data_IF_493102324846
#
_entry.id   IF_493102324846
#
_cell.length_a   1.000
_cell.length_b   1.000
_cell.length_c   1.000
_cell.angle_alpha   90.00
_cell.angle_beta   90.00
_cell.angle_gamma   90.00
#
_symmetry.space_group_name_H-M   'P 1'
#
loop_
_entity.id
_entity.type
_entity.pdbx_description
1 polymer ?
#
# COMPACT_ATOMS: atom_id res chain seq x y z
N UNK A 1 -12.79 -27.54 -28.08
CA UNK A 1 -11.43 -27.26 -26.84
C UNK A 1 -12.32 -25.71 -26.43
N UNK A 2 -12.30 -25.54 -25.65
CA UNK A 2 -12.85 -24.42 -25.05
C UNK A 2 -12.02 -24.53 -23.96
N UNK A 3 -11.76 -22.96 -23.38
CA UNK A 3 -10.88 -22.31 -22.45
C UNK A 3 -11.43 -21.86 -20.77
N UNK A 4 -11.22 -22.50 -20.00
CA UNK A 4 -12.10 -22.19 -18.72
C UNK A 4 -11.03 -21.87 -17.38
N UNK A 5 -11.41 -21.07 -16.73
CA UNK A 5 -10.76 -20.92 -15.40
C UNK A 5 -11.69 -21.50 -14.33
N UNK A 6 -10.50 -22.13 -13.47
CA UNK A 6 -11.33 -22.74 -11.62
C UNK A 6 -10.60 -22.00 -10.47
N UNK A 7 -11.13 -22.18 -9.38
CA UNK A 7 -10.74 -20.74 -8.35
C UNK A 7 -9.90 -22.05 -7.40
N UNK A 8 -9.05 -21.97 -6.83
CA UNK A 8 -8.39 -22.51 -5.87
C UNK A 8 -8.32 -21.67 -4.68
N UNK A 9 -8.67 -22.13 -3.38
CA UNK A 9 -8.46 -21.80 -2.04
C UNK A 9 -7.82 -21.78 -1.51
N UNK A 10 -6.25 -21.28 -1.23
CA UNK A 10 -4.99 -21.83 -0.64
C UNK A 10 -5.26 -22.15 0.40
N UNK A 11 -6.46 -21.41 1.46
CA UNK A 11 -7.04 -22.51 2.75
C UNK A 11 -7.78 -23.67 3.16
N UNK A 12 -7.78 -24.11 1.76
CA UNK A 12 -8.40 -25.59 1.49
C UNK A 12 -7.08 -26.56 0.78
N UNK A 13 -7.02 -26.05 0.46
CA UNK A 13 -5.86 -27.02 -0.68
C UNK A 13 -4.35 -26.07 -0.91
N UNK A 14 -3.53 -26.67 -0.83
CA UNK A 14 -2.21 -26.65 -1.23
C UNK A 14 -1.95 -26.79 -2.73
N UNK A 15 -2.05 -25.68 -3.89
CA UNK A 15 -2.27 -25.85 -4.88
C UNK A 15 -0.96 -25.87 -5.42
N UNK A 16 0.13 -25.47 -4.77
CA UNK A 16 1.83 -25.08 -4.62
C UNK A 16 2.43 -26.14 -4.45
N UNK A 17 1.91 -26.79 -3.77
CA UNK A 17 2.82 -28.09 -2.56
C UNK A 17 2.67 -29.27 -3.75
N UNK A 18 1.33 -29.28 -4.09
CA UNK A 18 0.27 -30.35 -4.85
C UNK A 18 1.00 -30.43 -6.71
N UNK A 19 1.47 -29.53 -7.26
CA UNK A 19 2.16 -29.30 -8.50
C UNK A 19 3.90 -29.29 -8.34
N UNK A 20 4.00 -28.95 -7.34
CA UNK A 20 5.68 -29.53 -6.92
C UNK A 20 5.93 -31.32 -6.98
N UNK A 21 4.98 -31.91 -6.61
CA UNK A 21 4.79 -33.37 -6.78
C UNK A 21 4.50 -33.99 -7.07
N UNK A 22 3.27 -33.52 -7.95
CA UNK A 22 2.43 -34.43 -8.80
C UNK A 22 2.14 -33.57 -10.09
N UNK A 23 2.43 -34.08 -11.45
CA UNK A 23 2.37 -33.48 -12.51
C UNK A 23 0.53 -33.44 -13.14
N UNK A 24 -0.24 -34.20 -11.97
CA UNK A 24 -1.88 -34.37 -11.89
C UNK A 24 -2.24 -34.26 -11.11
N UNK A 25 -3.32 -33.63 -11.07
CA UNK A 25 -4.60 -33.55 -9.79
C UNK A 25 -6.24 -34.36 -10.40
N UNK A 26 -6.88 -34.85 -9.28
CA UNK A 26 -8.21 -34.57 -9.67
C UNK A 26 -9.14 -33.56 -8.48
N UNK A 27 -9.95 -32.92 -9.87
CA UNK A 27 -10.48 -32.07 -8.74
C UNK A 27 -12.26 -31.65 -9.24
N UNK A 28 -13.23 -31.23 -8.19
CA UNK A 28 -14.30 -31.23 -8.49
C UNK A 28 -14.19 -30.75 -9.77
N UNK A 29 -15.50 -31.58 -10.22
CA UNK A 29 -16.29 -31.26 -11.83
C UNK A 29 -17.60 -30.87 -11.73
N UNK A 30 -17.49 -29.49 -11.45
CA UNK A 30 -18.78 -28.68 -11.04
C UNK A 30 -19.41 -28.38 -12.53
N UNK A 31 -18.93 -28.16 -13.41
CA UNK A 31 -19.00 -27.57 -15.04
C UNK A 31 -19.01 -29.01 -16.01
N UNK A 32 -19.24 -28.32 -17.46
CA UNK A 32 -19.47 -28.97 -18.82
C UNK A 32 -18.45 -29.26 -19.24
N UNK A 33 -17.04 -28.77 -19.09
CA UNK A 33 -15.82 -29.11 -19.24
C UNK A 33 -15.71 -30.30 -19.64
N UNK A 34 -14.91 -30.59 -21.15
CA UNK A 34 -14.67 -31.54 -22.12
C UNK A 34 -13.27 -32.07 -22.42
N UNK A 35 -12.81 -33.23 -22.18
CA UNK A 35 -11.48 -33.89 -22.71
C UNK A 35 -10.81 -32.65 -23.69
N UNK A 36 -9.58 -32.26 -23.45
CA UNK A 36 -8.90 -31.54 -24.31
C UNK A 36 -8.86 -30.44 -23.91
N UNK A 37 -10.37 -30.02 -23.31
CA UNK A 37 -10.06 -28.52 -23.19
C UNK A 37 -9.14 -28.04 -21.82
N UNK A 38 -8.66 -26.56 -22.13
CA UNK A 38 -7.45 -25.77 -21.49
C UNK A 38 -7.98 -25.39 -20.22
N UNK A 39 -7.99 -25.69 -18.93
CA UNK A 39 -8.02 -24.76 -17.56
C UNK A 39 -7.65 -24.40 -16.61
N UNK A 40 -7.26 -23.25 -16.46
CA UNK A 40 -6.65 -22.05 -15.92
C UNK A 40 -6.53 -22.43 -14.52
N UNK A 41 -6.26 -21.99 -13.77
CA UNK A 41 -6.38 -22.21 -12.15
C UNK A 41 -5.62 -20.67 -11.63
N UNK A 42 -7.22 -20.05 -11.60
CA UNK A 42 -6.80 -18.99 -10.44
C UNK A 42 -6.39 -18.97 -9.04
N UNK A 43 -5.53 -19.03 -8.46
CA UNK A 43 -4.82 -18.96 -6.81
C UNK A 43 -5.74 -17.54 -5.94
N UNK A 44 -6.38 -17.84 -5.35
CA UNK A 44 -7.18 -16.77 -4.16
C UNK A 44 -5.99 -16.40 -3.16
N UNK A 45 -6.39 -15.29 -2.79
CA UNK A 45 -6.01 -14.59 -1.80
C UNK A 45 -4.66 -15.34 -0.69
N UNK A 46 -3.72 -14.78 -0.79
CA UNK A 46 -3.02 -13.55 -1.89
C UNK A 46 -2.62 -13.40 -2.96
N UNK A 47 -2.44 -14.30 -3.77
CA UNK A 47 -2.21 -14.83 -4.87
C UNK A 47 -2.76 -14.14 -5.56
N UNK A 48 -4.18 -14.19 -6.08
CA UNK A 48 -4.97 -13.63 -7.03
C UNK A 48 -4.40 -13.46 -8.29
N UNK A 49 -4.08 -14.79 -8.71
CA UNK A 49 -3.87 -14.76 -10.25
C UNK A 49 -4.06 -15.85 -10.65
N UNK A 50 -4.21 -16.32 -11.69
CA UNK A 50 -3.94 -17.14 -12.65
C UNK A 50 -2.35 -18.03 -12.70
N UNK A 51 -2.18 -19.22 -11.84
CA UNK A 51 -0.87 -19.49 -11.63
C UNK A 51 -0.39 -20.52 -12.50
N UNK A 52 -1.40 -21.78 -13.24
CA UNK A 52 -1.64 -23.13 -13.75
C UNK A 52 -2.51 -23.11 -15.11
N UNK A 53 -1.77 -23.82 -15.90
CA UNK A 53 -2.82 -23.99 -17.12
C UNK A 53 -2.33 -25.54 -17.38
N UNK A 54 -3.64 -25.93 -17.05
CA UNK A 54 -3.39 -27.67 -17.41
C UNK A 54 -4.56 -27.78 -18.60
N UNK A 55 -4.93 -29.54 -18.81
CA UNK A 55 -5.13 -30.25 -19.40
C UNK A 55 -6.46 -31.04 -19.12
N UNK A 56 -7.64 -30.71 -19.49
CA UNK A 56 -8.72 -31.95 -18.80
C UNK A 56 -8.52 -33.23 -19.83
N UNK A 57 -7.86 -34.28 -19.03
CA UNK A 57 -7.58 -35.55 -19.45
C UNK A 57 -8.59 -36.75 -19.25
N UNK A 58 -8.91 -36.52 -18.75
CA UNK A 58 -10.14 -37.50 -18.06
C UNK A 58 -11.52 -36.62 -17.10
N UNK A 59 -12.82 -37.43 -17.36
CA UNK A 59 -13.92 -36.21 -16.65
C UNK A 59 -15.15 -37.78 -16.10
N UNK A 60 -15.67 -37.12 -15.46
CA UNK A 60 -17.00 -38.02 -14.65
C UNK A 60 -16.73 -38.76 -13.84
N UNK A 61 -15.40 -38.83 -13.22
CA UNK A 61 -14.80 -39.80 -12.47
C UNK A 61 -15.51 -39.69 -10.86
N UNK A 62 -15.67 -41.02 -10.46
CA UNK A 62 -16.51 -41.10 -9.52
C UNK A 62 -15.78 -40.98 -8.33
N UNK A 63 -14.97 -41.42 -8.39
CA UNK A 63 -13.50 -41.15 -7.33
C UNK A 63 -12.42 -40.61 -7.67
N UNK A 64 -11.72 -40.34 -6.51
CA UNK A 64 -10.20 -39.81 -6.54
C UNK A 64 -9.46 -40.83 -6.92
N UNK A 65 -9.06 -41.18 -8.20
CA UNK A 65 -7.93 -41.62 -8.68
C UNK A 65 -6.52 -41.65 -8.12
N UNK A 66 -6.40 -40.26 -7.58
CA UNK A 66 -4.86 -39.54 -7.41
C UNK A 66 -5.08 -39.00 -6.11
N UNK A 67 -3.65 -39.65 -4.95
CA UNK A 67 -3.40 -39.74 -3.72
C UNK A 67 -3.11 -37.90 -3.13
N UNK A 68 -3.86 -36.92 -2.95
CA UNK A 68 -3.24 -35.91 -2.61
C UNK A 68 -3.71 -34.92 -1.29
N UNK A 69 -4.10 -35.66 -0.80
CA UNK A 69 -4.74 -35.88 0.77
C UNK A 69 -3.52 -34.69 1.70
N UNK A 70 -2.42 -35.07 1.29
CA UNK A 70 -1.41 -34.81 2.02
C UNK A 70 -1.44 -32.69 2.07
N UNK A 71 -2.23 -32.14 0.89
CA UNK A 71 -2.14 -31.08 0.50
C UNK A 71 -3.30 -30.64 0.93
N UNK A 72 -4.64 -31.16 1.50
CA UNK A 72 -5.76 -30.85 1.56
C UNK A 72 -5.59 -30.00 3.22
N UNK A 73 -5.95 -28.54 3.28
CA UNK A 73 -5.35 -27.89 4.89
C UNK A 73 -6.60 -28.00 5.25
N UNK A 74 -7.40 -27.83 4.73
CA UNK A 74 -9.30 -27.80 5.45
C UNK A 74 -10.04 -28.62 4.73
N UNK A 75 -10.52 -30.05 5.43
CA UNK A 75 -11.85 -31.14 4.49
C UNK A 75 -12.72 -30.56 5.19
N UNK A 76 -13.25 -30.16 5.70
CA UNK A 76 -14.65 -29.67 5.93
C UNK A 76 -15.64 -29.28 5.25
N UNK A 77 -15.00 -28.84 3.42
CA UNK A 77 -15.84 -28.81 2.52
C UNK A 77 -15.59 -30.34 1.53
N UNK A 78 -14.35 -31.17 1.72
CA UNK A 78 -13.98 -32.15 1.31
C UNK A 78 -15.46 -33.65 1.91
N UNK A 79 -16.33 -32.87 0.96
CA UNK A 79 -17.48 -34.34 0.89
C UNK A 79 -17.52 -34.60 -0.66
N UNK A 80 -17.77 -35.97 -0.81
CA UNK A 80 -17.83 -36.83 -2.06
C UNK A 80 -18.66 -35.77 -2.84
N UNK A 81 -17.74 -34.96 -3.48
CA UNK A 81 -18.32 -34.26 -4.50
C UNK A 81 -19.53 -35.09 -5.93
N UNK A 82 -19.38 -36.00 -5.72
CA UNK A 82 -19.75 -36.81 -6.80
C UNK A 82 -19.49 -37.28 -7.98
N UNK A 83 -18.48 -36.21 -8.23
CA UNK A 83 -17.92 -36.28 -9.60
C UNK A 83 -16.68 -35.29 -9.83
N UNK A 84 -15.63 -35.70 -10.40
CA UNK A 84 -14.12 -35.38 -10.64
C UNK A 84 -13.65 -35.44 -11.68
N UNK A 85 -12.65 -34.89 -12.38
CA UNK A 85 -11.80 -34.22 -13.35
C UNK A 85 -10.54 -34.56 -13.21
N UNK A 86 -9.53 -34.97 -13.89
CA UNK A 86 -8.51 -35.26 -14.01
C UNK A 86 -7.69 -33.78 -14.90
N UNK A 87 -7.24 -33.09 -14.13
CA UNK A 87 -6.19 -31.86 -14.39
C UNK A 87 -4.75 -32.36 -14.57
N UNK A 88 -4.34 -32.33 -15.55
CA UNK A 88 -2.50 -32.59 -16.19
C UNK A 88 -2.11 -31.18 -16.48
N UNK A 89 -1.21 -31.12 -15.27
CA UNK A 89 -0.10 -29.84 -15.23
C UNK A 89 0.65 -29.31 -16.71
N UNK A 90 0.26 -28.41 -17.64
CA UNK A 90 0.99 -28.00 -19.05
C UNK A 90 1.67 -27.03 -18.70
N UNK A 91 1.32 -26.06 -17.89
CA UNK A 91 2.09 -24.99 -17.45
C UNK A 91 2.00 -24.05 -15.91
N UNK A 92 3.13 -23.69 -15.58
CA UNK A 92 3.14 -22.65 -14.29
C UNK A 92 3.25 -21.36 -14.80
N UNK A 93 2.47 -20.14 -13.99
CA UNK A 93 2.60 -18.70 -14.96
C UNK A 93 3.28 -18.14 -13.41
N UNK A 94 3.89 -16.92 -13.30
CA UNK A 94 4.95 -16.29 -12.41
C UNK A 94 3.95 -15.08 -13.14
N UNK A 95 3.29 -14.65 -14.10
CA UNK A 95 2.99 -13.36 -14.92
C UNK A 95 2.45 -12.43 -14.07
N UNK A 96 2.64 -11.07 -13.78
CA UNK A 96 2.08 -10.47 -12.89
C UNK A 96 1.10 -9.57 -13.89
N UNK A 97 0.68 -9.90 -14.90
CA UNK A 97 -0.58 -9.27 -15.79
C UNK A 97 -1.09 -10.42 -16.03
N UNK A 98 -1.48 -11.40 -15.11
CA UNK A 98 -2.48 -12.65 -15.25
C UNK A 98 -3.09 -12.51 -13.54
N UNK A 99 -3.08 -11.03 -13.16
CA UNK A 99 -3.55 -10.63 -11.92
C UNK A 99 -5.44 -10.32 -12.05
N UNK A 100 -6.22 -10.56 -10.92
CA UNK A 100 -7.21 -10.46 -11.18
C UNK A 100 -7.81 -9.26 -11.14
N UNK A 101 -7.10 -7.96 -11.35
CA UNK A 101 -7.87 -6.65 -12.19
C UNK A 101 -7.45 -6.35 -13.10
N UNK A 102 -6.38 -7.20 -14.13
CA UNK A 102 -5.87 -6.85 -15.41
C UNK A 102 -7.12 -8.10 -15.94
N UNK A 103 -6.89 -9.47 -15.48
CA UNK A 103 -8.32 -10.75 -15.96
C UNK A 103 -9.72 -9.50 -15.96
N UNK A 104 -10.33 -8.84 -14.73
CA UNK A 104 -11.10 -8.50 -15.06
C UNK A 104 -11.30 -7.43 -16.14
N UNK A 105 -10.57 -6.59 -15.99
CA UNK A 105 -10.85 -5.31 -17.11
C UNK A 105 -10.51 -6.08 -18.27
N UNK A 106 -9.99 -7.40 -18.99
CA UNK A 106 -9.92 -7.86 -20.05
C UNK A 106 -10.56 -9.35 -19.85
N UNK A 107 -12.11 -9.12 -19.44
CA UNK A 107 -13.10 -9.67 -19.94
C UNK A 107 -13.53 -10.71 -18.87
N UNK A 108 -12.92 -10.78 -17.76
CA UNK A 108 -13.30 -11.63 -16.68
C UNK A 108 -14.76 -11.29 -15.80
N UNK A 109 -15.25 -12.04 -15.49
CA UNK A 109 -16.41 -11.25 -14.90
C UNK A 109 -16.68 -11.29 -13.48
N UNK A 110 -16.31 -12.95 -12.56
CA UNK A 110 -16.23 -12.96 -11.75
C UNK A 110 -15.07 -14.36 -11.64
N UNK A 111 -14.87 -13.81 -10.16
CA UNK A 111 -13.26 -15.29 -9.56
C UNK A 111 -14.13 -16.21 -8.76
N UNK A 112 -15.19 -16.26 -8.40
CA UNK A 112 -15.86 -16.87 -7.59
C UNK A 112 -16.72 -18.26 -8.24
N UNK A 113 -15.66 -19.55 -8.15
CA UNK A 113 -16.27 -20.89 -9.13
C UNK A 113 -15.79 -20.40 -10.50
N UNK A 114 -16.13 -22.06 -11.02
CA UNK A 114 -15.68 -22.14 -12.58
C UNK A 114 -16.13 -20.88 -13.50
N UNK A 115 -15.22 -20.26 -14.64
CA UNK A 115 -15.96 -19.40 -15.13
C UNK A 115 -15.53 -19.76 -17.14
N UNK A 116 -16.17 -19.59 -17.90
CA UNK A 116 -15.18 -19.94 -18.87
C UNK A 116 -15.05 -18.63 -19.79
N UNK A 117 -13.67 -18.86 -20.32
CA UNK A 117 -12.71 -18.01 -21.15
C UNK A 117 -13.09 -17.33 -22.61
N UNK A 118 -14.12 -15.92 -22.57
CA UNK A 118 -14.56 -15.40 -23.65
C UNK A 118 -13.47 -15.17 -24.61
N UNK A 119 -13.82 -15.19 -25.73
CA UNK A 119 -12.75 -14.61 -26.82
C UNK A 119 -11.77 -13.38 -26.47
N UNK A 120 -12.19 -12.14 -25.50
CA UNK A 120 -11.47 -10.83 -25.57
C UNK A 120 -10.38 -11.62 -24.38
N UNK A 121 -10.86 -12.37 -23.29
CA UNK A 121 -10.06 -13.02 -22.10
C UNK A 121 -9.24 -14.03 -22.78
N UNK A 122 -9.59 -14.77 -24.02
CA UNK A 122 -8.51 -15.46 -24.23
C UNK A 122 -7.29 -14.94 -24.99
N UNK A 123 -7.43 -13.98 -25.70
CA UNK A 123 -6.53 -13.04 -26.51
C UNK A 123 -5.37 -12.57 -25.35
N UNK A 124 -6.27 -12.25 -24.31
CA UNK A 124 -5.61 -10.72 -23.37
C UNK A 124 -4.65 -12.48 -22.57
N UNK A 125 -5.30 -13.44 -22.58
CA UNK A 125 -4.16 -14.25 -21.65
C UNK A 125 -3.26 -14.94 -22.63
N UNK A 126 -3.70 -15.18 -24.42
CA UNK A 126 -2.78 -16.04 -25.09
C UNK A 126 -1.93 -14.79 -25.38
N UNK A 127 -1.89 -13.58 -25.26
CA UNK A 127 -0.26 -12.43 -25.65
C UNK A 127 0.42 -12.15 -23.90
N UNK A 128 -0.95 -12.55 -23.11
CA UNK A 128 0.16 -12.38 -21.74
C UNK A 128 1.66 -13.70 -21.49
N UNK A 129 0.82 -14.66 -21.95
CA UNK A 129 1.75 -15.90 -22.00
C UNK A 129 3.03 -15.96 -23.31
N UNK A 130 2.23 -15.42 -24.37
CA UNK A 130 3.48 -15.54 -25.74
C UNK A 130 4.34 -14.84 -25.48
N UNK A 131 4.12 -13.84 -25.01
CA UNK A 131 5.23 -12.69 -24.77
C UNK A 131 6.48 -12.79 -23.77
N UNK A 132 6.78 -14.17 -23.15
CA UNK A 132 7.61 -14.75 -22.44
C UNK A 132 8.24 -16.38 -23.06
N UNK A 133 7.34 -16.62 -24.09
CA UNK A 133 7.75 -18.34 -24.17
C UNK A 133 8.02 -18.69 -25.72
N UNK A 134 9.48 -17.99 -25.78
CA UNK A 134 10.19 -19.09 -26.84
C UNK A 134 12.11 -19.33 -27.11
N UNK A 135 12.29 -19.86 -25.99
CA UNK A 135 13.42 -20.50 -25.75
C UNK A 135 13.36 -21.68 -26.50
N UNK A 136 13.43 -21.82 -27.65
CA UNK A 136 13.89 -23.04 -28.58
C UNK A 136 15.01 -23.00 -29.26
N UNK A 137 15.51 -23.99 -28.77
CA UNK A 137 17.52 -24.09 -29.19
C UNK A 137 16.88 -24.15 -30.77
N UNK A 138 17.88 -23.36 -31.89
CA UNK A 138 17.82 -23.27 -33.03
C UNK A 138 19.04 -22.76 -33.15
N UNK A 139 20.21 -23.13 -33.62
CA UNK A 139 21.84 -21.89 -33.54
C UNK A 139 21.54 -21.31 -35.16
N UNK A 140 21.84 -19.65 -35.14
CA UNK A 140 22.70 -19.68 -35.79
C UNK A 140 22.77 -17.90 -35.49
N UNK A 141 23.96 -17.17 -35.00
CA UNK A 141 24.36 -16.10 -35.07
C UNK A 141 23.94 -14.59 -34.59
N UNK A 142 24.48 -13.39 -34.12
CA UNK A 142 24.11 -12.76 -33.29
C UNK A 142 23.69 -11.70 -33.87
N UNK A 143 22.92 -10.35 -33.08
CA UNK A 143 23.02 -9.11 -32.86
C UNK A 143 21.63 -8.82 -32.95
N UNK A 144 20.87 -8.73 -31.62
CA UNK A 144 20.22 -8.06 -30.86
C UNK A 144 20.08 -7.71 -29.41
N UNK A 145 20.72 -6.70 -28.79
CA UNK A 145 20.19 -6.70 -26.90
C UNK A 145 18.78 -6.97 -26.30
N UNK A 146 18.74 -7.14 -24.81
CA UNK A 146 17.22 -7.37 -24.54
C UNK A 146 16.63 -6.53 -24.36
N UNK A 147 15.62 -5.82 -24.80
CA UNK A 147 14.77 -5.15 -24.59
C UNK A 147 14.02 -4.81 -22.64
N UNK A 148 13.92 -3.48 -22.54
CA UNK A 148 14.53 -3.19 -21.26
C UNK A 148 13.19 -3.66 -20.06
N UNK A 149 11.82 -3.96 -20.72
CA UNK A 149 10.84 -4.42 -19.40
C UNK A 149 10.59 -6.20 -19.16
N UNK A 150 11.31 -7.08 -19.53
CA UNK A 150 11.37 -8.03 -18.44
C UNK A 150 12.81 -8.03 -17.51
N UNK A 151 13.68 -7.23 -17.94
CA UNK A 151 14.71 -7.30 -17.23
C UNK A 151 14.02 -6.60 -15.72
N UNK A 152 13.15 -5.40 -15.86
CA UNK A 152 12.56 -4.98 -14.60
C UNK A 152 11.90 -5.68 -13.57
N UNK A 153 11.56 -6.26 -14.25
CA UNK A 153 10.22 -7.44 -13.64
C UNK A 153 11.04 -8.22 -12.80
N UNK A 154 12.05 -8.73 -13.28
CA UNK A 154 13.63 -9.63 -12.66
C UNK A 154 13.37 -9.42 -11.67
N UNK A 155 14.20 -7.81 -11.86
CA UNK A 155 14.75 -7.30 -10.56
C UNK A 155 13.89 -6.71 -9.16
N UNK A 156 12.42 -6.71 -9.69
CA UNK A 156 11.38 -6.02 -8.76
C UNK A 156 10.76 -7.31 -7.69
N UNK A 157 11.76 -8.91 -8.49
CA UNK A 157 11.06 -9.84 -8.34
C UNK A 157 12.33 -10.67 -7.34
N UNK A 158 13.87 -9.90 -7.61
CA UNK A 158 14.39 -10.96 -7.14
C UNK A 158 15.13 -10.35 -5.59
N UNK A 159 14.50 -10.02 -4.73
CA UNK A 159 14.75 -9.20 -3.52
C UNK A 159 15.77 -9.05 -3.07
N UNK A 160 16.50 -8.06 -3.69
CA UNK A 160 17.48 -7.20 -3.83
C UNK A 160 17.05 -5.31 -3.86
N UNK A 161 16.69 -5.09 -2.32
CA UNK A 161 15.54 -3.79 -1.93
C UNK A 161 16.56 -2.37 -2.49
N UNK A 162 17.60 -2.39 -2.88
CA UNK A 162 18.44 -1.33 -4.14
C UNK A 162 17.75 -1.45 -5.08
N UNK A 163 17.78 -2.68 -5.60
CA UNK A 163 17.34 -2.76 -7.14
C UNK A 163 16.19 -2.47 -7.69
N UNK A 164 14.95 -3.51 -6.67
CA UNK A 164 13.56 -2.64 -6.03
C UNK A 164 12.91 -1.54 -6.69
N UNK A 165 13.55 -0.92 -5.38
CA UNK A 165 13.84 0.78 -5.31
C UNK A 165 14.53 1.49 -6.62
N UNK A 166 15.19 1.58 -7.27
CA UNK A 166 15.78 1.83 -8.41
C UNK A 166 14.56 1.46 -10.03
N UNK A 167 14.10 0.11 -9.65
CA UNK A 167 12.64 0.37 -10.61
C UNK A 167 11.37 1.10 -10.51
N UNK A 168 11.09 0.90 -9.27
CA UNK A 168 10.09 1.60 -8.53
C UNK A 168 10.24 3.31 -8.97
N UNK A 169 11.51 4.25 -8.86
CA UNK A 169 12.04 5.01 -9.05
C UNK A 169 11.76 5.60 -10.36
N UNK A 170 12.21 4.71 -11.25
CA UNK A 170 11.97 4.66 -12.70
C UNK A 170 10.84 4.91 -13.44
N UNK A 171 9.92 3.83 -12.76
CA UNK A 171 8.61 3.73 -13.43
C UNK A 171 7.82 5.41 -12.98
N UNK A 172 7.89 5.57 -11.48
CA UNK A 172 7.57 7.27 -10.85
C UNK A 172 8.40 8.25 -11.95
N UNK A 173 9.20 7.97 -12.29
CA UNK A 173 10.06 9.20 -13.36
C UNK A 173 8.93 9.04 -14.50
N UNK A 174 8.73 7.92 -15.11
CA UNK A 174 7.84 7.65 -16.11
C UNK A 174 6.47 8.33 -15.93
N UNK A 175 6.16 8.57 -15.04
CA UNK A 175 4.56 8.41 -14.52
C UNK A 175 4.57 9.97 -14.31
N UNK A 176 5.86 11.10 -13.38
CA UNK A 176 5.60 12.17 -13.65
C UNK A 176 4.75 13.07 -14.68
N UNK A 177 4.92 12.79 -15.89
CA UNK A 177 4.03 14.04 -16.82
C UNK A 177 2.71 14.23 -16.26
N UNK A 178 2.05 12.55 -15.62
CA UNK A 178 0.60 12.21 -15.57
C UNK A 178 0.08 13.08 -14.27
N UNK A 179 1.03 12.97 -13.57
CA UNK A 179 1.01 13.85 -12.13
C UNK A 179 1.42 15.60 -11.90
N UNK A 180 2.47 15.89 -12.98
CA UNK A 180 2.64 17.22 -13.27
C UNK A 180 1.68 18.15 -13.22
N UNK A 181 0.13 18.43 -13.90
CA UNK A 181 -0.60 19.13 -13.86
C UNK A 181 -0.94 19.15 -12.53
N UNK A 182 -1.54 18.14 -11.68
CA UNK A 182 -1.86 18.25 -10.24
C UNK A 182 -0.90 18.90 -9.31
N UNK A 183 0.28 18.69 -9.35
CA UNK A 183 1.55 19.12 -8.64
C UNK A 183 1.75 20.63 -9.04
N UNK A 184 1.66 21.19 -10.18
CA UNK A 184 1.52 22.60 -10.10
C UNK A 184 0.23 22.96 -8.97
N UNK A 185 -0.84 22.67 -9.34
CA UNK A 185 -1.92 23.34 -8.93
C UNK A 185 -1.53 23.50 -7.79
N UNK A 186 -1.31 22.41 -7.11
CA UNK A 186 -0.76 22.41 -5.63
C UNK A 186 0.13 23.56 -5.01
N UNK A 187 1.00 23.59 -5.68
CA UNK A 187 2.11 24.28 -5.41
C UNK A 187 1.93 25.93 -5.33
N UNK A 188 0.79 25.99 -6.61
CA UNK A 188 0.52 27.31 -6.79
C UNK A 188 -0.60 28.12 -5.79
N UNK A 189 -1.37 26.96 -5.45
CA UNK A 189 -2.01 26.79 -3.64
C UNK A 189 -1.18 27.33 -2.76
N UNK A 190 -0.22 26.46 -2.65
CA UNK A 190 0.65 26.52 -1.46
C UNK A 190 2.06 27.87 -1.39
N UNK A 191 2.40 28.58 -2.25
CA UNK A 191 2.77 29.75 -2.76
C UNK A 191 1.67 30.78 -2.46
N UNK A 192 0.52 31.14 -2.67
CA UNK A 192 -0.74 31.82 -2.25
C UNK A 192 -0.79 32.26 -0.86
N UNK A 193 -0.94 30.61 -0.32
CA UNK A 193 -0.82 30.28 1.49
C UNK A 193 0.13 31.41 1.77
N UNK A 194 1.55 30.84 1.75
CA UNK A 194 2.73 31.85 1.90
C UNK A 194 2.82 33.48 1.89
N UNK A 195 2.31 33.21 0.84
CA UNK A 195 2.04 34.86 0.27
C UNK A 195 1.03 35.84 1.40
N UNK A 196 -0.02 35.33 0.88
CA UNK A 196 -1.30 35.65 2.09
C UNK A 196 -0.81 36.26 3.78
N UNK A 197 -0.10 34.67 4.04
CA UNK A 197 0.59 34.21 5.58
C UNK A 197 2.00 35.00 5.91
N UNK A 198 2.55 35.77 4.96
CA UNK A 198 4.00 36.45 5.90
C UNK A 198 3.81 36.40 7.03
N UNK A 199 4.94 36.32 7.74
CA UNK A 199 5.21 36.65 9.23
C UNK A 199 4.51 38.13 9.71
N UNK A 200 4.71 38.94 8.94
CA UNK A 200 3.92 40.33 9.22
C UNK A 200 2.63 40.16 9.28
N UNK A 201 2.16 39.49 7.84
CA UNK A 201 0.78 39.33 8.30
C UNK A 201 -0.26 38.26 9.56
N UNK A 202 0.80 37.29 9.67
CA UNK A 202 0.41 36.53 10.80
C UNK A 202 -0.14 37.50 12.53
N UNK A 203 1.51 37.90 12.04
CA UNK A 203 1.20 38.92 13.45
C UNK A 203 0.17 39.88 13.77
N UNK A 204 0.14 40.29 12.31
CA UNK A 204 -1.65 40.90 12.48
C UNK A 204 -2.81 41.20 11.93
N UNK A 205 -2.85 39.72 11.91
CA UNK A 205 -3.88 38.66 11.59
C UNK A 205 -4.81 38.63 13.08
N UNK A 206 -6.57 38.96 12.79
CA UNK A 206 -7.25 38.57 13.55
C UNK A 206 -7.75 36.75 14.18
N UNK A 207 -8.71 36.74 15.02
CA UNK A 207 -8.67 35.65 15.39
C UNK A 207 -9.54 35.16 14.27
N UNK A 208 -10.70 35.77 13.75
CA UNK A 208 -11.62 36.13 12.96
C UNK A 208 -11.07 35.49 11.56
N UNK A 209 -10.08 35.92 11.30
CA UNK A 209 -8.98 35.12 10.08
C UNK A 209 -8.45 34.08 10.16
N UNK A 210 -8.19 33.81 11.42
CA UNK A 210 -7.24 32.35 11.76
C UNK A 210 -8.51 31.25 11.88
N UNK A 211 -9.58 31.10 12.08
CA UNK A 211 -10.23 30.45 12.93
C UNK A 211 -10.88 29.15 11.54
N UNK A 212 -11.62 27.90 11.77
CA UNK A 212 -12.64 27.42 11.52
C UNK A 212 -13.51 27.53 11.69
N UNK A 213 -14.91 27.18 11.07
CA UNK A 213 -15.98 26.70 11.65
C UNK A 213 -17.16 28.66 11.85
N UNK A 214 -16.25 29.67 11.00
CA UNK A 214 -17.51 30.86 10.53
C UNK A 214 -17.86 30.72 9.10
N UNK A 215 -18.01 29.42 8.47
CA UNK A 215 -18.42 29.64 7.29
C UNK A 215 -17.54 30.07 5.96
N UNK A 216 -16.53 30.64 6.43
CA UNK A 216 -15.62 31.37 5.47
C UNK A 216 -14.20 30.18 5.37
N UNK A 217 -14.58 30.60 4.23
CA UNK A 217 -12.93 29.49 3.51
C UNK A 217 -11.65 30.14 3.01
N UNK A 218 -11.92 31.43 3.75
CA UNK A 218 -10.35 32.31 3.51
C UNK A 218 -9.44 32.45 4.78
N UNK A 219 -9.78 32.00 5.26
CA UNK A 219 -9.28 31.68 7.09
C UNK A 219 -8.14 31.13 7.27
N UNK A 220 -6.64 30.97 7.60
CA UNK A 220 -5.52 30.62 8.23
C UNK A 220 -6.44 28.56 8.05
N UNK A 221 -7.10 28.56 9.00
CA UNK A 221 -7.13 26.93 9.41
C UNK A 221 -7.94 26.60 8.56
N UNK A 222 -8.77 27.02 8.11
CA UNK A 222 -9.67 26.42 6.85
C UNK A 222 -8.89 26.57 5.53
N UNK A 223 -7.98 27.38 5.32
CA UNK A 223 -7.11 26.99 3.75
C UNK A 223 -6.13 25.81 4.28
N UNK A 224 -5.10 26.34 5.39
CA UNK A 224 -4.29 24.97 5.42
C UNK A 224 -5.29 23.43 5.72
N UNK A 225 -6.06 22.73 6.58
CA UNK A 225 -6.94 22.13 6.34
C UNK A 225 -7.22 21.86 4.99
N UNK A 226 -8.37 22.41 4.11
CA UNK A 226 -9.02 22.42 3.08
C UNK A 226 -8.88 22.32 1.81
N UNK A 227 -7.94 23.94 1.58
CA UNK A 227 -7.38 24.12 -0.24
C UNK A 227 -6.15 23.70 0.05
N UNK A 228 -5.46 23.27 1.00
CA UNK A 228 -4.18 22.84 0.98
C UNK A 228 -4.29 20.70 1.50
N UNK A 229 -5.08 20.52 1.22
CA UNK A 229 -5.77 19.02 1.83
C UNK A 229 -4.38 18.17 0.98
N UNK A 230 -4.29 18.25 -0.27
CA UNK A 230 -3.20 17.66 -1.19
C UNK A 230 -1.91 17.39 -0.75
N UNK A 231 -1.37 18.32 -0.05
CA UNK A 231 -0.27 18.60 0.66
C UNK A 231 0.18 18.70 1.68
N UNK A 232 -0.54 16.85 2.19
CA UNK A 232 -0.47 16.58 3.21
C UNK A 232 -2.10 16.46 4.30
N UNK A 233 -2.83 15.47 3.87
CA UNK A 233 -4.03 15.34 4.75
C UNK A 233 -3.91 15.37 6.24
N UNK A 234 -4.78 16.24 6.56
CA UNK A 234 -4.58 16.47 8.50
C UNK A 234 -5.94 16.42 9.07
N UNK A 235 -6.81 15.57 8.47
CA UNK A 235 -8.36 15.61 8.51
C UNK A 235 -8.31 14.41 9.26
N UNK A 236 -9.07 14.03 10.19
CA UNK A 236 -9.67 13.61 11.30
C UNK A 236 -9.26 13.57 12.58
N UNK A 237 -8.31 14.16 12.92
CA UNK A 237 -8.47 14.98 14.11
C UNK A 237 -9.25 16.15 14.62
N UNK A 238 -9.92 16.52 15.77
CA UNK A 238 -10.57 17.43 16.09
C UNK A 238 -10.05 18.80 15.81
N UNK A 239 -11.21 20.13 15.53
CA UNK A 239 -10.69 21.19 15.40
C UNK A 239 -9.43 21.77 16.23
N UNK A 240 -9.88 21.14 17.35
CA UNK A 240 -9.28 21.38 18.50
C UNK A 240 -7.97 21.62 18.11
N UNK A 241 -7.16 20.88 17.59
CA UNK A 241 -6.18 20.83 17.24
C UNK A 241 -5.44 21.85 16.60
N UNK A 242 -6.25 23.18 16.36
CA UNK A 242 -6.20 24.26 15.98
C UNK A 242 -5.63 25.23 17.36
N UNK A 243 -6.30 24.67 18.57
CA UNK A 243 -6.08 25.59 19.56
C UNK A 243 -7.01 26.49 19.54
N UNK A 244 -7.67 26.88 18.73
CA UNK A 244 -8.92 27.72 18.88
C UNK A 244 -9.41 27.43 17.58
N UNK A 245 -11.26 27.69 17.93
CA UNK A 245 -12.13 27.55 16.62
C UNK A 245 -13.63 27.78 16.84
N UNK A 246 -14.07 28.15 15.97
CA UNK A 246 -15.07 28.31 16.17
C UNK A 246 -16.33 26.95 16.01
N UNK A 247 -17.21 26.59 17.22
CA UNK A 247 -18.55 25.76 16.84
C UNK A 247 -18.71 25.34 17.93
N UNK A 248 -19.46 24.27 17.65
CA UNK A 248 -19.80 23.62 19.03
C UNK A 248 -19.01 22.54 19.77
N UNK A 249 -19.37 21.53 20.77
CA UNK A 249 -18.46 20.45 21.38
C UNK A 249 -18.81 20.09 22.46
N UNK A 250 -18.59 18.93 22.18
CA UNK A 250 -19.61 17.61 22.83
C UNK A 250 -20.83 17.94 23.18
N UNK A 251 -21.26 18.21 24.79
CA UNK A 251 -22.47 18.37 24.87
C UNK A 251 -23.43 19.92 24.49
N UNK A 252 -22.18 20.79 24.46
CA UNK A 252 -22.27 22.25 24.35
C UNK A 252 -22.88 22.07 22.88
N UNK A 253 -24.02 22.55 22.65
CA UNK A 253 -24.09 22.64 21.37
C UNK A 253 -24.32 23.96 20.72
N UNK A 254 -24.15 25.03 21.87
CA UNK A 254 -23.74 26.42 21.48
C UNK A 254 -22.69 26.65 20.55
N UNK A 255 -23.06 27.78 19.02
CA UNK A 255 -21.74 27.71 18.64
C UNK A 255 -21.25 29.20 19.01
N UNK A 256 -19.96 28.87 18.99
CA UNK A 256 -18.65 30.24 20.09
C UNK A 256 -17.72 29.54 19.76
N UNK A 257 -16.65 30.72 20.23
CA UNK A 257 -15.21 30.03 20.13
C UNK A 257 -15.04 29.65 20.91
N UNK A 258 -14.10 28.75 20.94
CA UNK A 258 -13.66 27.38 21.91
C UNK A 258 -12.15 27.60 21.56
N UNK A 259 -11.76 27.61 22.72
CA UNK A 259 -10.21 27.52 22.54
C UNK A 259 -9.28 26.59 23.56
N UNK A 260 -8.08 25.91 23.49
CA UNK A 260 -7.97 24.41 24.09
C UNK A 260 -7.27 25.60 25.05
N UNK A 261 -7.19 25.10 26.72
CA UNK A 261 -6.61 25.29 27.89
C UNK A 261 -5.51 25.54 28.17
N UNK A 262 -4.52 24.75 26.87
CA UNK A 262 -2.61 25.54 27.33
C UNK A 262 -2.30 26.51 26.05
N UNK A 263 -3.72 27.19 25.73
CA UNK A 263 -3.49 28.70 25.19
C UNK A 263 -3.79 29.61 26.13
N UNK A 264 -4.90 29.54 27.01
CA UNK A 264 -5.56 30.77 27.61
C UNK A 264 -6.85 30.24 28.09
N UNK A 265 -7.70 30.99 28.72
CA UNK A 265 -8.82 31.08 29.51
C UNK A 265 -10.10 31.61 28.48
N UNK A 266 -9.42 32.75 27.81
CA UNK A 266 -10.33 33.06 26.99
C UNK A 266 -10.07 33.07 25.30
N UNK A 267 -10.59 33.11 24.07
CA UNK A 267 -10.56 33.32 22.65
C UNK A 267 -9.22 34.24 22.21
N UNK A 268 -9.38 35.76 22.76
CA UNK A 268 -8.07 36.69 22.32
C UNK A 268 -6.66 36.03 23.30
N UNK A 269 -7.03 36.07 24.40
CA UNK A 269 -5.62 35.68 24.78
C UNK A 269 -4.91 33.95 24.14
N UNK A 270 -6.13 32.91 24.14
CA UNK A 270 -5.30 31.70 23.36
C UNK A 270 -4.90 32.16 21.91
N UNK A 271 -5.77 33.48 20.87
CA UNK A 271 -4.94 33.60 19.62
C UNK A 271 -4.26 34.10 19.98
N UNK A 272 -3.57 35.24 20.67
CA UNK A 272 -2.40 35.30 20.71
C UNK A 272 -0.99 34.67 20.76
N UNK A 273 -0.98 33.90 22.22
CA UNK A 273 -0.19 32.55 21.73
C UNK A 273 0.11 31.77 20.84
N UNK A 274 -1.10 31.45 20.20
CA UNK A 274 -0.98 30.47 19.06
C UNK A 274 -0.51 31.51 18.18
N UNK A 275 -0.51 32.40 17.84
CA UNK A 275 0.04 33.18 16.89
C UNK A 275 1.03 33.74 16.84
N UNK A 276 2.11 33.97 18.11
CA UNK A 276 3.08 33.71 18.69
C UNK A 276 4.02 32.43 18.59
N UNK A 277 3.41 31.23 18.54
CA UNK A 277 3.94 29.89 18.23
C UNK A 277 3.99 29.42 17.09
N UNK A 278 3.28 30.21 16.14
CA UNK A 278 3.52 30.33 14.77
C UNK A 278 4.02 31.03 14.48
N UNK A 279 4.62 31.96 14.35
CA UNK A 279 5.78 32.53 14.12
C UNK A 279 7.42 31.89 14.77
N UNK A 280 7.12 32.08 15.94
CA UNK A 280 8.28 30.94 16.60
C UNK A 280 8.74 29.99 15.69
N UNK A 281 7.69 28.66 15.30
CA UNK A 281 7.89 27.70 14.71
C UNK A 281 8.33 28.01 13.13
N UNK A 282 8.20 29.19 12.72
CA UNK A 282 8.86 29.71 11.11
C UNK A 282 9.81 29.79 11.20
N UNK A 283 10.06 31.08 12.20
CA UNK A 283 11.92 31.18 12.68
C UNK A 283 13.02 29.69 12.77
N UNK A 284 11.79 28.95 13.72
CA UNK A 284 12.81 27.94 14.04
C UNK A 284 13.13 27.00 12.69
N UNK A 285 11.96 26.83 11.75
CA UNK A 285 11.47 26.02 10.21
C UNK A 285 12.76 26.84 9.82
N UNK A 286 12.75 28.28 9.59
CA UNK A 286 13.88 28.80 8.26
C UNK A 286 15.38 28.44 9.02
N UNK A 287 15.34 28.43 10.40
CA UNK A 287 16.81 28.40 10.65
C UNK A 287 17.65 26.83 11.19
N UNK A 288 16.26 25.98 10.61
CA UNK A 288 16.64 24.29 10.85
C UNK A 288 16.72 23.66 12.85
N UNK A 289 16.36 25.25 13.55
CA UNK A 289 16.62 24.05 14.81
C UNK A 289 15.20 23.15 15.25
N UNK A 290 15.35 22.26 14.98
CA UNK A 290 14.92 21.11 15.49
C UNK A 290 14.45 20.98 17.06
N UNK A 291 15.38 21.74 17.73
CA UNK A 291 14.72 21.84 19.05
C UNK A 291 13.98 22.80 19.61
N UNK A 292 13.88 23.92 18.85
CA UNK A 292 12.62 24.67 19.11
C UNK A 292 11.57 24.55 18.39
N UNK A 293 11.72 23.51 17.37
CA UNK A 293 10.46 22.60 16.53
C UNK A 293 9.90 21.76 17.54
N UNK A 294 10.65 21.41 18.25
CA UNK A 294 10.18 20.39 19.34
C UNK A 294 9.51 20.30 20.33
N UNK A 295 10.09 22.04 20.82
CA UNK A 295 10.02 23.09 22.07
C UNK A 295 8.52 23.06 21.78
N UNK A 296 8.28 23.80 20.60
CA UNK A 296 6.35 24.26 20.48
C UNK A 296 5.49 23.81 20.95
N UNK A 297 5.02 24.30 21.69
CA UNK A 297 3.19 24.25 21.85
C UNK A 297 2.14 23.78 20.95
N UNK A 298 2.22 24.03 19.59
CA UNK A 298 1.64 23.56 18.42
C UNK A 298 1.77 21.88 18.20
N UNK A 299 0.15 21.66 18.43
CA UNK A 299 0.37 20.05 18.00
C UNK A 299 0.91 19.61 16.96
N UNK A 300 1.50 18.56 17.01
CA UNK A 300 2.89 17.62 15.96
C UNK A 300 2.22 17.49 14.66
N UNK A 301 0.90 17.48 14.57
CA UNK A 301 0.29 17.31 12.91
C UNK A 301 0.18 18.80 12.64
N UNK A 302 -0.18 19.63 13.01
CA UNK A 302 -0.52 21.00 12.82
C UNK A 302 0.92 21.75 12.46
N UNK A 303 1.80 21.93 13.72
CA UNK A 303 3.37 21.80 13.36
C UNK A 303 4.35 21.54 12.22
N UNK A 304 4.12 20.39 12.15
CA UNK A 304 4.49 19.68 11.01
C UNK A 304 4.15 19.70 9.48
N UNK A 305 2.54 20.10 9.79
CA UNK A 305 1.90 20.71 7.78
C UNK A 305 2.51 22.33 7.95
N UNK A 306 2.55 23.25 8.95
CA UNK A 306 2.93 24.60 9.13
C UNK A 306 4.36 24.40 7.99
N UNK A 307 5.32 23.69 8.85
CA UNK A 307 6.77 23.30 8.22
C UNK A 307 6.77 22.81 7.21
N UNK A 308 5.71 22.23 6.14
CA UNK A 308 5.85 21.41 5.12
C UNK A 308 5.22 22.59 4.03
N UNK A 309 4.61 23.39 4.09
CA UNK A 309 3.61 24.52 3.43
C UNK A 309 4.63 25.72 3.40
N UNK A 310 5.54 25.66 4.63
CA UNK A 310 6.61 27.13 4.44
C UNK A 310 7.83 26.44 3.57
N UNK A 311 8.40 25.50 4.24
CA UNK A 311 9.76 25.37 3.86
C UNK A 311 9.43 23.66 3.30
N UNK A 312 9.57 23.40 2.03
CA UNK A 312 8.65 22.35 1.29
C UNK A 312 9.83 21.51 0.60
N UNK A 313 11.25 22.18 0.96
CA UNK A 313 12.73 21.46 0.57
C UNK A 313 12.87 20.74 1.97
N UNK A 314 12.90 21.49 2.67
CA UNK A 314 13.51 21.32 4.11
C UNK A 314 12.60 20.10 5.35
N UNK A 315 11.40 20.15 5.21
CA UNK A 315 10.28 19.39 5.79
C UNK A 315 9.33 18.88 5.32
N UNK A 316 9.28 17.52 5.32
CA UNK A 316 8.38 16.83 4.62
C UNK A 316 7.06 16.80 5.13
N UNK A 317 5.92 16.36 3.95
CA UNK A 317 4.60 16.26 4.07
C UNK A 317 3.56 15.22 4.76
N UNK A 318 4.36 14.84 5.41
CA UNK A 318 4.25 13.39 5.78
C UNK A 318 4.54 13.10 7.10
N UNK A 319 2.95 13.09 8.10
CA UNK A 319 3.15 13.98 9.64
C UNK A 319 3.01 13.04 10.69
N UNK A 320 2.34 11.28 9.97
CA UNK A 320 1.93 10.43 10.66
C UNK A 320 2.95 9.60 10.98
N UNK A 321 3.40 8.98 12.16
CA UNK A 321 4.51 8.63 12.97
C UNK A 321 4.92 6.99 12.64
N UNK A 322 3.70 6.29 11.74
CA UNK A 322 3.51 4.91 11.92
C UNK A 322 3.50 4.99 10.51
N UNK A 323 3.21 5.86 9.24
CA UNK A 323 3.75 6.39 7.93
C UNK A 323 5.20 6.26 8.11
N UNK A 324 5.78 7.26 8.50
CA UNK A 324 7.71 7.49 8.13
C UNK A 324 8.05 6.17 8.23
N UNK A 325 7.43 5.11 9.70
CA UNK A 325 8.31 3.79 10.15
C UNK A 325 8.05 3.07 8.55
N UNK A 326 6.60 3.07 8.27
CA UNK A 326 6.18 2.18 7.31
C UNK A 326 7.33 2.47 5.97
N UNK A 327 7.53 3.81 5.88
CA UNK A 327 8.42 4.11 4.29
C UNK A 327 10.15 3.80 4.82
N UNK A 328 10.46 3.81 5.66
CA UNK A 328 11.62 3.76 6.57
C UNK A 328 12.35 2.14 6.00
N UNK A 329 10.85 0.96 7.05
CA UNK A 329 11.29 -0.16 6.76
C UNK A 329 10.93 -0.89 5.19
N UNK A 330 9.95 0.04 4.16
CA UNK A 330 10.25 -0.16 2.83
C UNK A 330 11.56 -0.10 1.83
N UNK A 331 12.24 1.13 2.22
CA UNK A 331 13.13 1.87 1.68
C UNK A 331 14.76 1.06 2.73
N UNK A 332 14.41 0.49 3.63
CA UNK A 332 15.82 -0.35 4.31
C UNK A 332 16.34 0.99 5.15
N UNK A 333 15.82 1.84 5.56
CA UNK A 333 16.75 2.55 6.08
C UNK A 333 16.60 2.33 7.66
N UNK A 334 17.32 1.74 8.49
CA UNK A 334 17.80 1.72 9.79
C UNK A 334 16.67 2.76 11.02
N UNK A 335 15.62 1.95 12.17
CA UNK A 335 14.92 2.26 12.92
C UNK A 335 15.48 2.78 14.50
N UNK A 336 15.15 3.74 14.58
CA UNK A 336 15.45 3.32 16.11
C UNK A 336 14.60 3.97 17.42
N UNK A 337 14.11 3.26 17.91
CA UNK A 337 13.25 3.35 19.02
C UNK A 337 13.20 4.58 19.68
N UNK A 338 14.54 5.38 20.07
CA UNK A 338 14.44 6.57 20.33
C UNK A 338 14.18 7.49 19.49
N UNK A 339 14.28 7.77 18.14
CA UNK A 339 13.75 8.77 17.54
C UNK A 339 12.14 9.28 17.38
N UNK A 340 12.17 10.64 16.90
CA UNK A 340 10.70 11.53 17.36
C UNK A 340 10.77 11.49 15.60
N UNK A 341 9.62 11.75 15.58
CA UNK A 341 8.82 11.81 14.14
C UNK A 341 9.44 13.29 13.39
N UNK A 342 10.00 13.51 13.96
CA UNK A 342 11.74 14.81 12.93
C UNK A 342 12.67 13.96 12.81
N UNK A 343 13.44 13.50 13.56
CA UNK A 343 14.29 12.42 13.31
C UNK A 343 13.81 11.57 11.80
N UNK A 344 13.16 10.99 11.89
CA UNK A 344 12.61 10.03 11.02
C UNK A 344 12.26 10.52 9.53
N UNK A 345 11.78 11.92 9.68
CA UNK A 345 11.68 12.49 7.96
C UNK A 345 12.91 13.31 7.93
N UNK A 346 13.80 13.71 8.99
CA UNK A 346 15.40 13.98 8.78
C UNK A 346 15.87 12.77 7.88
N UNK A 347 16.14 11.79 8.50
CA UNK A 347 16.53 10.11 7.56
C UNK A 347 15.60 10.00 6.30
N UNK A 348 14.75 10.15 5.89
CA UNK A 348 13.81 9.86 5.03
C UNK A 348 14.34 11.52 3.83
N UNK A 349 14.77 12.42 4.29
CA UNK A 349 15.08 13.28 3.55
C UNK A 349 16.66 13.00 2.99
N UNK A 350 17.30 12.80 4.09
CA UNK A 350 19.01 11.88 4.01
C UNK A 350 19.16 11.04 2.60
N UNK A 351 18.05 10.04 2.81
CA UNK A 351 17.98 8.89 2.41
C UNK A 351 17.79 9.37 0.58
N UNK A 352 16.83 10.82 0.24
CA UNK A 352 16.39 11.17 -0.85
C UNK A 352 17.61 11.81 -1.17
N UNK A 353 18.34 12.55 -0.17
CA UNK A 353 19.22 13.46 -0.60
C UNK A 353 20.83 12.39 -1.73
N UNK A 354 20.64 11.25 -0.71
CA UNK A 354 21.94 10.46 -1.54
C UNK A 354 21.64 9.75 -2.66
N UNK A 355 20.30 9.72 -3.00
CA UNK A 355 19.95 9.65 -4.61
C UNK A 355 20.12 9.92 -5.33
N UNK A 356 21.01 10.29 -6.93
CA UNK A 356 20.73 11.19 -7.34
C UNK A 356 19.46 11.34 -8.50
N UNK A 357 18.49 10.35 -8.53
CA UNK A 357 17.81 10.44 -9.99
C UNK A 357 16.37 11.35 -8.90
N UNK A 358 16.28 11.54 -7.78
CA UNK A 358 15.31 11.79 -6.97
C UNK A 358 15.58 13.09 -5.63
N UNK A 359 17.04 13.22 -6.04
CA UNK A 359 17.68 14.20 -4.66
C UNK A 359 17.08 15.57 -5.10
N UNK A 360 16.88 16.21 -6.40
CA UNK A 360 15.96 17.09 -6.89
C UNK A 360 14.47 17.39 -6.88
N UNK A 361 13.80 16.24 -6.26
CA UNK A 361 12.13 16.35 -6.33
C UNK A 361 12.10 16.94 -5.04
N UNK A 362 10.71 18.23 -4.62
CA UNK A 362 10.17 18.44 -3.84
C UNK A 362 9.85 17.53 -2.79
N UNK A 363 9.59 17.91 -1.39
CA UNK A 363 9.44 16.88 -0.78
C UNK A 363 7.78 16.18 -0.62
N UNK A 364 6.71 17.16 -1.52
CA UNK A 364 5.54 16.60 -2.01
C UNK A 364 5.66 15.64 -3.12
N UNK A 365 6.47 15.94 -4.30
CA UNK A 365 6.79 14.93 -5.11
C UNK A 365 7.28 13.15 -4.33
N UNK A 366 8.08 13.72 -3.95
CA UNK A 366 9.18 12.80 -2.73
C UNK A 366 7.94 12.19 -2.08
N UNK A 367 6.69 12.28 -1.26
CA UNK A 367 5.65 11.97 -0.58
C UNK A 367 4.77 10.90 -1.84
N UNK A 368 4.01 11.84 -2.68
CA UNK A 368 3.62 11.13 -3.56
C UNK A 368 4.22 9.79 -4.23
N UNK A 369 5.62 10.01 -4.37
CA UNK A 369 6.62 8.47 -4.53
C UNK A 369 6.46 7.39 -3.51
N UNK A 370 6.34 7.72 -2.35
CA UNK A 370 6.62 7.14 -1.62
C UNK A 370 4.90 6.16 -1.51
N UNK A 371 3.94 6.95 -1.42
CA UNK A 371 2.35 6.59 -1.23
C UNK A 371 2.24 5.76 -2.35
N UNK A 372 2.43 6.16 -3.94
CA UNK A 372 2.25 5.78 -5.22
C UNK A 372 3.16 4.07 -5.14
N UNK A 373 4.65 4.13 -4.63
CA UNK A 373 5.16 3.11 -4.92
C UNK A 373 4.92 1.79 -3.92
N UNK A 374 4.47 2.59 -2.54
CA UNK A 374 4.60 1.77 -1.24
C UNK A 374 3.09 1.39 -0.44
N UNK A 375 2.28 2.16 -1.14
CA UNK A 375 0.51 2.09 -0.22
C UNK A 375 1.12 3.16 1.08
N UNK A 376 -0.16 2.48 2.16
CA UNK A 376 -0.51 2.91 3.36
C UNK A 376 -0.50 1.89 4.32
N UNK A 377 -0.29 2.42 5.54
CA UNK A 377 0.24 1.18 5.98
C UNK A 377 -1.08 0.71 7.16
N UNK A 378 -2.04 1.20 6.93
CA UNK A 378 -3.67 0.96 7.32
C UNK A 378 -4.37 0.33 6.79
N UNK A 379 -4.10 0.30 5.24
CA UNK A 379 -4.53 -0.66 4.03
C UNK A 379 -3.72 -2.03 3.72
N UNK A 380 -2.70 -2.46 4.53
CA UNK A 380 -2.21 -3.42 4.45
C UNK A 380 -2.95 -4.38 5.60
N UNK A 381 -2.56 -3.08 6.70
CA UNK A 381 -3.07 -3.96 8.29
C UNK A 381 -4.74 -4.14 8.00
N UNK A 382 -6.05 -3.50 7.42
CA UNK A 382 -7.22 -3.58 7.15
C UNK A 382 -7.25 -4.58 6.30
N UNK A 383 -7.12 -5.00 5.21
CA UNK A 383 -6.28 -5.87 4.18
C UNK A 383 -6.47 -6.93 5.13
N UNK A 384 -5.00 -7.76 5.68
CA UNK A 384 -5.25 -8.55 6.66
C UNK A 384 -6.41 -8.66 7.79
N UNK A 385 -6.90 -7.66 7.89
CA UNK A 385 -8.14 -7.75 9.01
C UNK A 385 -9.24 -7.90 8.02
N UNK A 386 -9.62 -7.45 7.32
CA UNK A 386 -10.70 -7.74 6.07
C UNK A 386 -10.86 -9.24 6.15
N UNK A 387 -9.59 -9.73 5.53
CA UNK A 387 -9.49 -10.86 5.12
C UNK A 387 -9.59 -12.22 6.33
N UNK A 388 -8.92 -11.67 7.63
CA UNK A 388 -9.18 -12.42 8.81
C UNK A 388 -10.31 -12.32 9.82
N UNK A 389 -11.62 -11.47 9.23
CA UNK A 389 -12.42 -10.70 9.57
C UNK A 389 -13.59 -12.02 8.49
N UNK A 390 -13.07 -11.77 7.55
CA UNK A 390 -13.94 -12.83 6.48
C UNK A 390 -13.80 -13.98 6.71
N UNK A 391 -12.48 -14.60 7.05
CA UNK A 391 -12.03 -15.96 7.82
C UNK A 391 -13.01 -16.21 9.07
N UNK A 392 -13.25 -15.24 10.02
CA UNK A 392 -13.96 -15.51 11.16
C UNK A 392 -15.21 -15.53 11.39
N UNK A 393 -15.93 -14.76 10.69
CA UNK A 393 -17.48 -14.94 9.99
C UNK A 393 -17.76 -15.92 9.32
N UNK A 394 -16.81 -16.85 8.49
CA UNK A 394 -17.23 -18.11 7.98
C UNK A 394 -16.90 -19.31 8.78
N UNK A 395 -16.66 -19.32 10.36
CA UNK A 395 -16.60 -20.68 11.29
C UNK A 395 -17.03 -20.39 13.02
N UNK A 396 -17.73 -21.45 13.05
CA UNK A 396 -18.62 -21.54 14.47
C UNK A 396 -17.73 -20.49 15.68
N UNK A 397 -18.73 -19.73 16.19
CA UNK A 397 -18.36 -19.01 17.25
C UNK A 397 -17.42 -19.60 18.54
N UNK A 398 -17.56 -20.87 18.48
CA UNK A 398 -16.49 -21.51 19.24
C UNK A 398 -14.99 -21.46 19.39
N UNK A 399 -14.59 -21.42 17.77
CA UNK A 399 -13.33 -21.19 17.43
C UNK A 399 -12.52 -19.80 16.93
N UNK A 400 -13.25 -19.47 17.63
CA UNK A 400 -13.05 -17.36 17.36
C UNK A 400 -12.09 -17.56 18.44
N UNK A 401 -10.43 -17.37 18.43
CA UNK A 401 -9.63 -17.29 19.09
C UNK A 401 -9.65 -15.76 20.18
N UNK A 402 -9.85 -15.27 20.84
CA UNK A 402 -9.99 -13.74 21.64
C UNK A 402 -8.51 -13.69 21.94
N UNK A 403 -7.82 -13.73 21.39
CA UNK A 403 -5.81 -12.84 20.96
C UNK A 403 -6.29 -11.73 21.29
N UNK A 404 -6.11 -11.07 22.12
CA UNK A 404 -5.79 -9.37 21.95
C UNK A 404 -4.37 -9.46 21.15
N UNK A 405 -4.28 -8.59 20.29
CA UNK A 405 -3.29 -8.95 19.23
C UNK A 405 -2.17 -7.55 19.80
N UNK A 406 -0.63 -8.84 20.57
CA UNK A 406 0.44 -8.19 21.31
C UNK A 406 1.01 -8.11 19.63
N UNK A 407 1.27 -6.76 18.58
CA UNK A 407 2.20 -7.19 17.39
C UNK A 407 3.67 -7.19 17.30
N UNK A 408 3.74 -7.33 18.49
CA UNK A 408 5.83 -6.75 18.65
C UNK A 408 6.29 -8.72 18.56
N UNK A 409 5.48 -9.55 18.91
CA UNK A 409 6.09 -11.16 18.66
C UNK A 409 5.83 -11.57 17.49
N UNK A 410 5.29 -11.18 16.75
CA UNK A 410 4.85 -11.99 14.98
C UNK A 410 6.32 -10.92 14.16
N UNK A 411 6.26 -9.46 14.53
CA UNK A 411 7.70 -8.69 13.71
C UNK A 411 8.77 -9.69 14.03
N UNK A 412 9.13 -9.76 15.38
CA UNK A 412 10.62 -10.72 15.58
C UNK A 412 10.38 -11.84 14.95
N UNK A 413 9.17 -13.06 14.77
CA UNK A 413 9.43 -13.92 13.98
C UNK A 413 9.51 -14.23 12.59
N UNK A 414 9.42 -12.94 12.49
CA UNK A 414 8.88 -12.44 10.88
C UNK A 414 10.73 -12.48 10.31
N UNK A 415 11.17 -11.01 11.36
CA UNK A 415 12.51 -11.00 11.17
C UNK A 415 14.00 -11.74 11.64
N UNK A 416 13.67 -12.99 12.90
CA UNK A 416 14.02 -14.11 12.61
C UNK A 416 14.27 -14.99 11.52
N UNK A 417 13.20 -14.96 11.01
CA UNK A 417 13.27 -15.79 9.75
C UNK A 417 14.12 -15.20 8.29
N UNK A 418 13.86 -13.88 8.38
CA UNK A 418 14.43 -13.33 6.99
C UNK A 418 15.81 -12.86 7.30
N UNK A 419 16.49 -12.59 8.60
CA UNK A 419 17.75 -12.26 8.39
C UNK A 419 18.81 -13.77 8.73
N UNK A 420 18.16 -14.95 8.35
CA UNK A 420 19.50 -15.70 7.95
C UNK A 420 18.72 -16.41 7.28
N UNK A 421 19.71 -16.42 5.57
CA UNK A 421 19.73 -16.94 4.71
C UNK A 421 20.64 -18.76 5.21
N UNK A 422 20.40 -19.76 4.48
CA UNK A 422 20.44 -20.69 3.79
C UNK A 422 21.79 -21.73 4.79
N UNK A 423 22.27 -21.18 6.00
CA UNK A 423 23.09 -22.21 6.35
C UNK A 423 23.18 -22.26 7.91
N UNK A 424 21.87 -23.36 8.45
CA UNK A 424 22.43 -24.09 9.51
C UNK A 424 21.37 -24.74 9.77
N UNK A 425 21.92 -26.32 9.07
CA UNK A 425 21.39 -27.71 9.19
C UNK A 425 22.47 -28.26 9.46
N UNK A 426 23.71 -28.32 10.49
CA UNK A 426 24.30 -29.41 10.96
C UNK A 426 24.51 -28.54 12.38
N UNK A 427 24.27 -30.24 13.32
CA UNK A 427 24.39 -30.37 14.70
C UNK A 427 23.81 -29.74 15.68
N UNK A 428 22.35 -30.13 16.56
CA UNK A 428 22.50 -30.67 17.22
C UNK A 428 21.79 -32.18 17.88
N UNK A 429 22.38 -32.74 18.26
CA UNK A 429 22.35 -34.37 18.74
C UNK A 429 20.86 -34.95 19.05
#
# INVERSE_FOLDING_TARGET
>A
MADWIITCNINKYDVDGAFKKLDKLNWKQSTNIEIGDTVYIYVGAPVQAIRYKCLATKLNLEETEIVDLEFVIDGSNYVEYGRYMELKLIETYKNPLLNRDMLMENGLKKVQGPSRVNEELAAYILASTESIGSSKIRKVNPTVSPVPEDSEIEILLSGQLDEVIDVLIKQFIQNIPKVQSNEQKLEALRVKFVEDYKIQNIINMKKEDYVVGLGRKDTFCYRIENELQGLGNIHGATSAKFGLYYGKSGEDTEEKYRNTKKYGEDPQQAFEKIKEEIVMLLIAGQNKDLNAIRSSALPPLFRGKILSIYFPEDYLCIFADDHLEYFMMKLGIDMNSEEDTIDKQCKLLQWKASRHEIKDWNTHLFSNFLYTSFGRPFEENKKLKDLQEERDKNYPSDYVSKLGINIATKIAHFIYNFCKGPDLLQKLE
#
